data_IF_765023419039
#
_entry.id   IF_765023419039
#
_cell.length_a   1.000
_cell.length_b   1.000
_cell.length_c   1.000
_cell.angle_alpha   90.00
_cell.angle_beta   90.00
_cell.angle_gamma   90.00
#
_symmetry.space_group_name_H-M   'P 1'
#
loop_
_entity.id
_entity.type
_entity.pdbx_description
1 polymer ?
#
# COMPACT_ATOMS: atom_id res chain seq x y z
N UNK A 1 8.62 10.22 15.69
CA UNK A 1 8.18 11.99 15.91
C UNK A 1 6.97 11.91 16.27
N UNK A 2 5.92 11.41 15.24
CA UNK A 2 4.59 11.04 15.06
C UNK A 2 3.55 9.69 15.70
N UNK A 3 5.22 8.85 15.58
CA UNK A 3 4.60 8.00 16.26
C UNK A 3 4.73 7.50 17.88
N UNK A 4 5.32 8.70 18.48
CA UNK A 4 6.08 8.88 19.71
C UNK A 4 4.63 9.98 20.22
N UNK A 5 3.91 10.56 19.37
CA UNK A 5 2.54 11.66 19.65
C UNK A 5 1.56 10.77 19.87
N UNK A 6 1.73 9.42 18.89
CA UNK A 6 0.37 8.77 18.80
C UNK A 6 0.02 7.48 19.74
N UNK A 7 1.28 6.99 20.20
CA UNK A 7 1.31 6.13 21.02
C UNK A 7 0.44 6.56 22.59
N UNK A 8 0.47 7.79 22.79
CA UNK A 8 -0.54 8.05 23.65
C UNK A 8 -1.80 8.32 23.25
N UNK A 9 -2.52 7.96 22.09
CA UNK A 9 -3.77 8.34 21.78
C UNK A 9 -4.13 7.31 20.89
N UNK A 10 -3.24 6.78 20.67
CA UNK A 10 -3.66 4.57 19.96
C UNK A 10 -3.21 3.89 20.78
N UNK A 11 -4.13 3.03 20.72
CA UNK A 11 -4.33 1.26 21.54
C UNK A 11 -3.14 0.78 20.62
N UNK A 12 -2.32 -0.35 21.14
CA UNK A 12 -1.01 -0.92 20.42
C UNK A 12 -1.45 -1.48 19.20
N UNK A 13 -2.64 -2.16 19.37
CA UNK A 13 -2.95 -2.58 18.00
C UNK A 13 -3.46 -1.27 16.42
N UNK A 14 -3.95 -0.31 17.16
CA UNK A 14 -4.19 0.74 16.31
C UNK A 14 -2.71 1.67 15.67
N UNK A 15 -1.69 1.55 16.73
CA UNK A 15 -0.76 1.72 17.00
C UNK A 15 0.51 0.70 15.47
N UNK A 16 0.18 -0.76 15.75
CA UNK A 16 0.90 -1.27 14.78
C UNK A 16 0.70 -1.54 13.77
N UNK A 17 -0.94 -1.66 13.21
CA UNK A 17 -1.84 -1.42 12.17
C UNK A 17 -1.20 0.16 10.86
N UNK A 18 -1.31 1.33 11.68
CA UNK A 18 -0.40 2.42 11.37
C UNK A 18 0.89 1.92 11.23
N UNK A 19 1.99 1.50 11.56
CA UNK A 19 3.20 1.32 10.64
C UNK A 19 2.91 0.25 9.61
N UNK A 20 2.06 -0.85 9.73
CA UNK A 20 2.09 -1.56 8.79
C UNK A 20 1.95 -0.51 7.15
N UNK A 21 1.34 0.05 7.36
CA UNK A 21 0.64 1.49 6.16
C UNK A 21 1.81 2.18 5.56
N UNK A 22 2.38 2.19 6.60
CA UNK A 22 3.55 3.13 6.14
C UNK A 22 4.48 2.18 5.59
N UNK A 23 4.44 1.18 6.31
CA UNK A 23 6.23 0.06 5.48
C UNK A 23 5.14 -0.03 3.88
N UNK A 24 4.33 -0.27 4.02
CA UNK A 24 3.35 -0.68 2.86
C UNK A 24 3.74 0.56 1.77
N UNK A 25 3.33 1.84 2.34
CA UNK A 25 3.54 2.28 1.39
C UNK A 25 5.24 2.77 0.61
N UNK A 26 5.96 2.43 2.16
CA UNK A 26 7.49 3.08 1.53
C UNK A 26 7.92 1.95 1.05
N UNK A 27 7.38 0.64 0.83
CA UNK A 27 8.13 -0.54 0.05
C UNK A 27 7.71 0.08 -1.53
N UNK A 28 6.28 -0.19 -1.15
CA UNK A 28 5.77 -0.05 -2.77
C UNK A 28 6.22 1.16 -3.51
N UNK A 29 6.59 2.11 -3.24
CA UNK A 29 7.35 3.39 -3.39
C UNK A 29 8.60 3.11 -4.17
N UNK A 30 9.24 2.49 -2.94
CA UNK A 30 10.58 1.82 -3.85
C UNK A 30 10.33 1.03 -4.87
N UNK A 31 9.70 0.24 -4.63
CA UNK A 31 9.17 -0.78 -5.79
C UNK A 31 9.36 -0.32 -6.72
N UNK A 32 8.37 0.69 -6.98
CA UNK A 32 7.81 1.94 -8.26
C UNK A 32 9.37 2.22 -9.09
N UNK A 33 10.67 2.81 -8.13
CA UNK A 33 11.66 3.36 -8.30
C UNK A 33 12.45 2.40 -9.22
N UNK A 34 12.44 0.82 -8.45
CA UNK A 34 13.15 0.09 -8.84
C UNK A 34 12.88 -0.14 -10.42
N UNK A 35 11.22 -0.04 -10.60
CA UNK A 35 10.67 -0.96 -11.78
C UNK A 35 10.90 0.23 -12.70
N UNK A 36 11.23 1.59 -12.60
CA UNK A 36 11.37 2.10 -13.49
C UNK A 36 12.85 2.36 -14.63
N UNK A 37 13.43 1.59 -13.25
CA UNK A 37 14.64 1.28 -13.84
C UNK A 37 15.19 0.40 -14.79
N UNK A 38 14.28 -0.48 -14.79
CA UNK A 38 14.60 -1.70 -15.44
C UNK A 38 13.76 -1.78 -17.14
N UNK A 39 14.92 -2.05 -17.69
CA UNK A 39 15.00 -1.80 -19.29
C UNK A 39 13.85 -2.96 -19.79
N UNK A 40 14.29 -4.11 -19.36
CA UNK A 40 13.71 -5.62 -20.32
C UNK A 40 12.38 -5.63 -20.16
N UNK A 41 11.39 -5.19 -19.43
CA UNK A 41 10.15 -5.07 -19.30
C UNK A 41 9.42 -3.99 -20.17
N UNK A 42 8.72 -4.62 -21.03
CA UNK A 42 7.99 -3.60 -21.97
C UNK A 42 6.94 -2.66 -21.38
N UNK A 43 7.24 -1.22 -21.60
CA UNK A 43 6.33 0.25 -20.84
C UNK A 43 5.16 -0.10 -21.04
N UNK A 44 4.41 -0.84 -21.40
CA UNK A 44 3.03 -1.22 -21.63
C UNK A 44 2.63 -2.36 -20.01
N UNK A 45 3.47 -3.18 -19.93
CA UNK A 45 3.47 -4.17 -18.60
C UNK A 45 4.07 -2.64 -17.55
N UNK A 46 4.39 -2.09 -17.21
CA UNK A 46 5.34 -0.99 -16.35
C UNK A 46 3.94 -0.54 -16.08
N UNK A 47 3.62 -0.30 -16.86
CA UNK A 47 2.48 0.93 -16.87
C UNK A 47 0.93 0.40 -15.49
N UNK A 48 1.01 -1.29 -16.31
CA UNK A 48 -0.30 -1.88 -15.38
C UNK A 48 0.46 -2.26 -14.03
N UNK A 49 1.64 -2.68 -13.63
CA UNK A 49 2.15 -2.51 -12.59
C UNK A 49 2.11 -1.76 -11.76
N UNK A 50 2.54 -0.40 -12.55
CA UNK A 50 2.62 0.64 -11.88
C UNK A 50 1.06 1.06 -11.01
N UNK A 51 0.15 0.99 -11.93
CA UNK A 51 -1.18 1.22 -11.72
C UNK A 51 -1.78 0.30 -10.68
N UNK A 52 -1.39 -0.42 -10.90
CA UNK A 52 -1.95 -1.67 -9.64
C UNK A 52 -1.28 -1.29 -8.10
N UNK A 53 -0.13 -0.85 -8.17
CA UNK A 53 0.74 -0.75 -6.93
C UNK A 53 -0.06 0.67 -6.32
N UNK A 54 0.14 1.69 -7.23
CA UNK A 54 -0.07 2.91 -6.56
C UNK A 54 -1.82 3.33 -6.15
N UNK A 55 -2.94 2.73 -7.26
CA UNK A 55 -4.70 2.27 -6.70
C UNK A 55 -4.50 1.44 -5.74
N UNK A 56 -3.65 -0.13 -5.72
CA UNK A 56 -3.66 -1.03 -4.78
C UNK A 56 -3.24 -0.29 -3.27
N UNK A 57 -1.94 0.56 -3.23
CA UNK A 57 -1.68 0.94 -1.85
C UNK A 57 -2.50 2.79 -1.76
N UNK A 58 -2.79 3.35 -2.18
CA UNK A 58 -3.70 4.39 -2.02
C UNK A 58 -5.32 3.41 -1.56
N UNK A 59 -5.06 2.28 -1.47
CA UNK A 59 -6.94 1.83 -1.48
C UNK A 59 -6.13 1.36 0.20
N UNK A 60 -5.42 0.63 0.00
CA UNK A 60 -4.62 -0.25 1.26
C UNK A 60 -3.97 0.47 2.55
N UNK A 61 -3.22 1.01 1.95
CA UNK A 61 -2.52 1.71 3.15
C UNK A 61 -3.56 3.14 3.59
N UNK A 62 -3.96 4.16 2.82
CA UNK A 62 -4.50 5.19 2.99
C UNK A 62 -5.55 4.28 4.15
N UNK A 63 -6.42 3.40 4.02
CA UNK A 63 -7.60 2.84 4.56
C UNK A 63 -7.44 2.38 5.77
N UNK A 64 -5.85 1.79 5.47
CA UNK A 64 -5.22 1.58 7.02
C UNK A 64 -5.19 2.53 8.05
N UNK A 65 -3.97 3.91 7.47
CA UNK A 65 -4.32 5.03 8.24
C UNK A 65 -5.19 5.98 8.54
N UNK A 66 -6.42 5.97 7.80
CA UNK A 66 -7.71 6.62 8.20
C UNK A 66 -8.19 5.74 9.46
N UNK A 67 -8.31 4.47 9.68
CA UNK A 67 -9.29 3.48 10.39
C UNK A 67 -8.33 3.39 11.84
N UNK A 68 -6.94 3.34 11.43
CA UNK A 68 -6.20 2.89 13.08
C UNK A 68 -5.84 4.26 13.72
N UNK A 69 -6.41 5.94 13.06
CA UNK A 69 -6.46 6.89 13.77
C UNK A 69 -7.69 7.10 14.13
N UNK A 70 -8.99 6.77 13.77
CA UNK A 70 -10.35 7.04 14.05
C UNK A 70 -10.02 7.46 15.92
N UNK A 71 -8.99 7.31 16.60
CA UNK A 71 -9.27 7.84 17.82
C UNK A 71 -8.98 8.93 17.90
N UNK A 72 -8.61 9.17 17.08
CA UNK A 72 -7.81 11.14 17.26
C UNK A 72 -8.96 12.06 16.16
N UNK A 73 -9.47 11.45 14.77
CA UNK A 73 -10.42 12.02 14.15
C UNK A 73 -11.92 12.08 14.67
N UNK A 74 -12.39 11.06 15.46
CA UNK A 74 -13.81 10.54 15.50
C UNK A 74 -14.48 10.36 14.56
N UNK A 75 -13.83 10.09 13.29
CA UNK A 75 -14.78 10.35 11.99
C UNK A 75 -15.17 8.90 11.90
N UNK A 76 -16.53 8.79 11.69
CA UNK A 76 -17.60 7.59 11.10
C UNK A 76 -16.57 6.62 10.00
N UNK A 77 -15.42 6.40 9.66
CA UNK A 77 -14.88 5.84 8.47
C UNK A 77 -15.08 3.83 7.94
N UNK A 78 -15.80 3.50 8.89
CA UNK A 78 -16.50 1.88 8.53
C UNK A 78 -16.30 1.65 7.26
N UNK A 79 -16.90 2.27 6.97
CA UNK A 79 -17.19 1.72 4.76
C UNK A 79 -15.62 1.63 4.61
N UNK A 80 -14.62 2.11 4.94
CA UNK A 80 -12.89 1.58 4.16
C UNK A 80 -13.00 0.16 4.90
N UNK A 81 -13.27 -0.33 5.81
CA UNK A 81 -12.97 -1.68 5.92
C UNK A 81 -13.34 -2.22 5.23
N UNK A 82 -14.20 -2.92 3.96
CA UNK A 82 -14.25 -3.46 2.75
C UNK A 82 -13.13 -3.01 1.56
N UNK A 83 -13.13 -1.69 2.01
CA UNK A 83 -11.93 -0.85 0.56
C UNK A 83 -10.09 -1.90 0.73
N UNK A 84 -9.85 -2.08 1.93
CA UNK A 84 -8.65 -2.54 2.43
C UNK A 84 -8.26 -3.77 1.77
N UNK A 85 -9.05 -4.82 2.41
CA UNK A 85 -8.66 -5.84 1.41
C UNK A 85 -8.79 -5.58 -0.36
N UNK A 86 -9.54 -4.89 -0.41
CA UNK A 86 -9.59 -5.03 -2.05
C UNK A 86 -7.86 -4.56 -2.61
N UNK A 87 -7.80 -3.18 -2.07
CA UNK A 87 -6.12 -2.38 -2.42
C UNK A 87 -5.19 -3.69 -1.75
N UNK A 88 -4.92 -4.70 -1.35
CA UNK A 88 -4.24 -6.08 -0.69
C UNK A 88 -4.60 -6.55 -2.05
N UNK A 89 -6.08 -7.03 -2.95
CA UNK A 89 -6.22 -7.89 -3.65
C UNK A 89 -4.99 -7.25 -5.33
N UNK A 90 -5.41 -5.43 -5.22
CA UNK A 90 -4.61 -5.46 -6.01
C UNK A 90 -3.43 -5.36 -6.30
N UNK A 91 -2.65 -5.05 -4.73
CA UNK A 91 -1.25 -5.14 -4.66
C UNK A 91 -0.88 -6.64 -4.89
N UNK A 92 -1.44 -7.54 -4.60
CA UNK A 92 -1.08 -9.08 -5.09
C UNK A 92 -1.32 -9.41 -6.39
N UNK A 93 -2.41 -8.43 -7.46
CA UNK A 93 -2.23 -8.41 -9.04
C UNK A 93 -1.01 -7.83 -9.34
N UNK A 94 -0.44 -6.80 -8.83
CA UNK A 94 0.34 -5.85 -9.61
C UNK A 94 1.99 -6.72 -9.50
N UNK A 95 2.00 -7.60 -8.05
CA UNK A 95 2.99 -8.68 -8.07
C UNK A 95 2.72 -9.57 -8.71
N UNK A 96 1.96 -10.28 -8.84
CA UNK A 96 1.55 -11.29 -9.92
C UNK A 96 1.90 -11.09 -11.39
N UNK A 97 1.26 -9.76 -11.68
CA UNK A 97 1.72 -8.93 -13.19
C UNK A 97 3.24 -9.02 -13.30
N UNK A 98 3.97 -8.80 -12.63
CA UNK A 98 5.42 -7.89 -12.23
C UNK A 98 6.25 -9.33 -12.66
N UNK A 99 6.18 -10.55 -11.58
CA UNK A 99 6.52 -11.93 -11.75
C UNK A 99 6.18 -11.89 -12.89
N UNK A 100 5.33 -12.24 -13.67
CA UNK A 100 4.79 -13.08 -14.90
C UNK A 100 5.88 -12.24 -16.26
N UNK A 101 5.98 -10.87 -15.74
CA UNK A 101 6.71 -9.73 -16.47
C UNK A 101 8.30 -10.68 -16.67
N UNK A 102 8.75 -10.57 -15.12
CA UNK A 102 9.81 -10.60 -15.12
C UNK A 102 10.46 -12.09 -15.67
N UNK A 103 9.23 -12.97 -15.49
CA UNK A 103 9.62 -14.60 -16.01
C UNK A 103 9.72 -14.25 -17.38
N UNK A 104 8.58 -14.21 -18.07
CA UNK A 104 8.97 -13.67 -19.60
C UNK A 104 10.10 -13.23 -20.21
N UNK A 105 10.93 -12.06 -19.70
CA UNK A 105 12.11 -11.37 -20.18
C UNK A 105 13.64 -12.19 -19.59
N UNK A 106 13.63 -13.52 -18.37
CA UNK A 106 14.33 -14.22 -18.75
C UNK A 106 14.68 -15.25 -19.64
#
# INVERSE_FOLDING_TARGET
LGSHALEEKLSQDSLNSFMIAIRYMMFHGLALLVLSAVPFIPESGKEWVALAFVVGTLLFSVSILVLSTKAIHGLSVSFLGPITPIGGLLLLFGWGYLSIQLFKAI
#
